data_IF_949216706504
#
_entry.id   IF_949216706504
#
_cell.length_a   1.000
_cell.length_b   1.000
_cell.length_c   1.000
_cell.angle_alpha   90.00
_cell.angle_beta   90.00
_cell.angle_gamma   90.00
#
_symmetry.space_group_name_H-M   'P 1'
#
loop_
_entity.id
_entity.type
_entity.pdbx_description
1 polymer ?
#
# COMPACT_ATOMS: atom_id res chain seq x y z
N UNK A 1 45.36 -20.76 47.56
CA UNK A 1 46.29 -19.61 47.26
C UNK A 1 45.20 -18.70 46.00
N UNK A 2 44.78 -17.77 46.43
CA UNK A 2 44.08 -16.73 46.92
C UNK A 2 45.02 -15.48 46.18
N UNK A 3 44.43 -14.91 45.44
CA UNK A 3 44.95 -13.13 45.06
C UNK A 3 43.59 -12.57 44.44
N UNK A 4 43.25 -12.03 45.30
CA UNK A 4 42.10 -10.66 44.66
C UNK A 4 42.70 -9.86 44.05
N UNK A 5 41.64 -9.11 43.35
CA UNK A 5 42.58 -7.32 43.06
C UNK A 5 40.95 -6.73 42.70
N UNK A 6 40.74 -5.81 43.97
CA UNK A 6 39.61 -4.90 43.77
C UNK A 6 40.08 -3.40 42.77
N UNK A 7 38.65 -3.29 42.64
CA UNK A 7 38.33 -1.76 41.90
C UNK A 7 39.34 -0.59 41.87
N UNK A 8 39.15 0.31 41.74
CA UNK A 8 37.94 1.68 41.72
C UNK A 8 37.17 2.20 41.01
N UNK A 9 35.98 2.51 41.10
CA UNK A 9 35.02 3.01 40.91
C UNK A 9 35.54 4.47 41.38
N UNK A 10 35.15 5.40 40.54
CA UNK A 10 34.87 7.02 40.46
C UNK A 10 35.34 8.06 39.35
N UNK A 11 34.69 8.70 38.98
CA UNK A 11 34.58 9.89 38.07
C UNK A 11 34.16 9.63 37.01
N UNK A 12 32.83 10.12 36.28
CA UNK A 12 32.47 10.98 35.01
C UNK A 12 31.06 10.96 35.14
N UNK A 13 30.77 12.06 36.37
CA UNK A 13 29.80 12.93 35.81
C UNK A 13 29.74 14.14 36.20
N UNK A 14 30.55 15.05 35.88
CA UNK A 14 30.77 16.12 35.56
C UNK A 14 31.14 16.85 34.10
N UNK A 15 31.42 16.03 32.86
CA UNK A 15 31.44 16.56 31.79
C UNK A 15 29.89 16.90 30.73
N UNK A 16 28.87 16.37 31.21
CA UNK A 16 27.06 16.26 30.79
C UNK A 16 26.47 17.92 31.00
N UNK A 17 26.93 18.50 32.37
CA UNK A 17 26.33 19.87 32.55
C UNK A 17 26.78 20.86 31.96
N UNK A 18 27.87 20.90 31.34
CA UNK A 18 28.31 22.47 30.71
C UNK A 18 28.35 22.49 28.89
N UNK A 19 27.46 21.75 28.28
CA UNK A 19 27.35 21.55 27.12
C UNK A 19 25.78 21.97 26.76
N UNK A 20 24.98 22.19 28.12
CA UNK A 20 23.21 22.49 27.53
C UNK A 20 23.12 24.01 28.44
N UNK A 21 24.39 24.49 28.57
CA UNK A 21 23.95 26.30 28.97
C UNK A 21 24.83 27.11 27.51
N UNK A 22 25.21 26.97 27.05
CA UNK A 22 25.91 27.68 25.96
C UNK A 22 24.73 28.08 24.37
N UNK A 23 23.81 27.15 24.24
CA UNK A 23 22.88 27.39 23.28
C UNK A 23 21.77 28.30 23.36
N UNK A 24 21.32 28.75 24.48
CA UNK A 24 20.40 29.25 25.19
C UNK A 24 20.49 31.17 25.05
N UNK A 25 21.61 31.43 24.53
CA UNK A 25 21.62 32.93 24.93
C UNK A 25 22.30 33.74 23.47
N UNK A 26 22.27 32.71 22.62
CA UNK A 26 22.29 33.80 21.20
C UNK A 26 20.92 33.63 20.33
N UNK A 27 19.72 33.66 20.68
CA UNK A 27 18.84 33.84 19.48
C UNK A 27 17.96 34.88 20.20
N UNK A 28 17.90 35.66 21.17
CA UNK A 28 16.70 36.47 22.00
C UNK A 28 17.51 38.56 21.49
N UNK A 29 18.26 38.18 20.35
CA UNK A 29 18.82 40.07 20.35
C UNK A 29 18.83 40.43 19.08
N UNK A 30 17.98 39.91 18.11
CA UNK A 30 18.06 41.17 16.92
C UNK A 30 16.95 40.88 16.83
N UNK A 31 15.61 41.08 17.38
CA UNK A 31 14.25 41.31 16.26
C UNK A 31 13.32 42.16 17.36
N UNK A 32 14.00 43.67 17.46
CA UNK A 32 13.58 44.32 18.51
C UNK A 32 13.82 45.85 17.87
N UNK A 33 13.89 46.23 16.90
CA UNK A 33 14.42 47.79 16.54
C UNK A 33 14.01 47.88 15.22
N UNK A 34 12.33 48.11 14.63
CA UNK A 34 11.80 49.01 13.47
C UNK A 34 10.87 48.86 13.16
N UNK A 35 9.69 49.54 13.80
CA UNK A 35 8.03 50.21 13.68
C UNK A 35 7.79 50.86 14.94
N UNK A 36 8.32 52.31 14.73
CA UNK A 36 7.45 53.03 15.13
C UNK A 36 8.32 54.31 14.31
N UNK A 37 7.31 55.01 13.75
CA UNK A 37 7.17 56.30 13.05
C UNK A 37 6.64 56.89 12.22
N UNK A 38 5.08 56.79 11.69
CA UNK A 38 4.52 57.97 10.56
C UNK A 38 3.37 58.07 10.88
N UNK A 39 2.80 58.69 12.55
CA UNK A 39 1.10 59.43 12.72
C UNK A 39 1.89 60.65 12.08
N UNK A 40 1.07 61.07 11.34
CA UNK A 40 0.38 62.80 11.11
C UNK A 40 0.20 63.62 9.92
N UNK A 41 -0.98 63.83 9.70
CA UNK A 41 -1.63 65.20 8.85
C UNK A 41 -1.94 64.85 7.47
N UNK A 42 -3.34 64.98 7.38
CA UNK A 42 -3.70 65.56 6.19
C UNK A 42 -5.40 65.27 6.05
N UNK A 43 -5.85 66.06 6.36
CA UNK A 43 -7.52 65.96 6.09
C UNK A 43 -8.05 66.82 5.38
N UNK A 44 -8.41 66.79 3.68
CA UNK A 44 -9.00 67.57 3.25
C UNK A 44 -10.58 66.94 2.54
N UNK A 45 -11.10 67.43 2.61
CA UNK A 45 -12.46 66.92 2.39
C UNK A 45 -12.94 67.02 0.44
N UNK A 46 -13.16 66.50 -0.30
CA UNK A 46 -13.64 66.53 -1.73
C UNK A 46 -15.04 65.71 -1.65
N UNK A 47 -16.37 66.11 -1.34
CA UNK A 47 -17.24 65.42 -1.94
C UNK A 47 -17.57 65.26 -3.84
N UNK A 48 -17.34 64.76 -4.34
CA UNK A 48 -17.76 64.56 -5.19
C UNK A 48 -18.83 63.23 -5.98
N UNK A 49 -20.29 62.97 -6.02
CA UNK A 49 -21.21 62.55 -6.66
C UNK A 49 -21.18 61.63 -7.62
N UNK A 50 -20.58 60.20 -7.88
CA UNK A 50 -20.87 59.99 -8.78
C UNK A 50 -21.63 58.54 -8.64
N UNK A 51 -22.37 58.38 -9.82
CA UNK A 51 -23.43 57.35 -9.65
C UNK A 51 -23.05 56.02 -9.41
N UNK A 52 -23.76 55.92 -8.42
CA UNK A 52 -23.80 54.05 -8.78
C UNK A 52 -23.88 52.91 -9.90
N UNK A 53 -22.77 52.54 -10.03
CA UNK A 53 -22.50 51.12 -10.70
C UNK A 53 -22.55 50.40 -9.61
N UNK A 54 -23.39 49.48 -9.33
CA UNK A 54 -23.46 47.96 -8.43
C UNK A 54 -22.83 47.44 -9.40
N UNK A 55 -21.14 47.25 -9.20
CA UNK A 55 -20.66 46.05 -10.03
C UNK A 55 -21.07 44.89 -8.91
N UNK A 56 -21.79 43.81 -9.11
CA UNK A 56 -21.94 42.73 -8.15
C UNK A 56 -20.95 41.94 -8.33
N UNK A 57 -20.13 41.70 -7.15
CA UNK A 57 -19.21 40.80 -7.00
C UNK A 57 -19.13 39.21 -6.81
N UNK A 58 -20.59 38.81 -7.94
CA UNK A 58 -21.43 37.86 -7.56
C UNK A 58 -21.32 37.50 -9.22
N UNK A 59 -20.05 37.35 -10.55
CA UNK A 59 -19.79 36.96 -11.46
C UNK A 59 -19.05 35.33 -11.19
N UNK A 60 -19.88 34.53 -10.09
CA UNK A 60 -19.41 33.24 -10.21
C UNK A 60 -20.44 32.46 -11.29
N UNK A 61 -19.59 31.74 -12.36
CA UNK A 61 -20.67 31.02 -13.37
C UNK A 61 -21.95 30.14 -12.36
N UNK A 62 -22.98 30.24 -12.76
CA UNK A 62 -24.04 29.62 -11.76
C UNK A 62 -23.77 28.23 -11.86
N UNK A 63 -23.15 27.89 -12.50
CA UNK A 63 -23.10 26.08 -12.47
C UNK A 63 -21.23 25.59 -12.01
N UNK A 64 -20.58 26.24 -11.09
CA UNK A 64 -19.39 26.25 -10.63
C UNK A 64 -19.84 24.79 -9.67
N UNK A 65 -19.61 23.81 -9.51
CA UNK A 65 -19.94 22.88 -8.13
C UNK A 65 -18.59 23.41 -7.03
N UNK A 66 -19.38 23.11 -5.73
CA UNK A 66 -18.13 23.49 -4.92
C UNK A 66 -16.68 22.06 -4.89
N UNK A 67 -15.62 22.96 -5.09
CA UNK A 67 -14.64 21.91 -4.99
C UNK A 67 -14.40 21.06 -3.90
N UNK A 68 -14.22 19.52 -4.38
CA UNK A 68 -14.37 18.46 -3.87
C UNK A 68 -12.50 17.59 -3.51
N UNK A 69 -12.41 17.31 -2.14
CA UNK A 69 -11.79 16.73 -2.11
C UNK A 69 -11.97 15.15 -1.68
N UNK A 70 -10.84 14.22 -2.54
CA UNK A 70 -11.42 12.42 -2.11
C UNK A 70 -9.63 12.32 -1.40
N UNK A 71 -10.25 11.89 0.03
CA UNK A 71 -9.18 10.87 0.76
C UNK A 71 -9.54 9.44 0.16
N UNK A 72 -8.27 8.99 -0.62
CA UNK A 72 -7.86 7.53 -0.97
C UNK A 72 -6.75 7.34 -0.14
N UNK A 73 -7.20 5.61 0.21
CA UNK A 73 -6.29 4.88 1.40
C UNK A 73 -6.21 3.46 0.66
N UNK A 74 -4.49 2.98 0.32
CA UNK A 74 -4.28 2.11 -0.76
C UNK A 74 -2.82 1.37 0.25
N UNK A 75 -2.77 0.26 -0.49
CA UNK A 75 -1.86 -0.59 -0.34
C UNK A 75 -0.32 0.28 -0.73
N UNK A 76 0.48 -0.09 -0.40
CA UNK A 76 1.58 0.50 -0.86
C UNK A 76 2.13 0.17 -2.57
N UNK A 77 1.77 -0.65 -3.06
CA UNK A 77 2.23 -0.86 -4.24
C UNK A 77 1.63 -0.29 -5.59
N UNK A 78 0.54 0.21 -5.52
CA UNK A 78 -0.62 0.46 -5.94
C UNK A 78 -0.53 2.43 -6.78
N UNK A 79 0.35 2.87 -5.50
CA UNK A 79 0.78 4.29 -5.17
C UNK A 79 0.83 4.87 -7.33
N UNK A 80 1.98 3.94 -7.75
CA UNK A 80 2.52 4.57 -9.06
C UNK A 80 1.27 4.51 -9.95
N UNK A 81 0.00 3.57 -10.00
CA UNK A 81 -0.67 3.36 -10.45
C UNK A 81 -1.44 4.33 -10.47
N UNK A 82 -1.47 4.63 -9.40
CA UNK A 82 -3.15 6.07 -8.85
C UNK A 82 -2.04 7.74 -9.31
N UNK A 83 -0.62 7.40 -8.83
CA UNK A 83 0.04 8.52 -9.88
C UNK A 83 -0.58 8.70 -11.42
N UNK A 84 -0.60 7.70 -12.10
CA UNK A 84 -0.48 7.60 -13.53
C UNK A 84 -2.24 7.99 -13.74
N UNK A 85 -2.81 7.58 -13.22
CA UNK A 85 -4.50 7.54 -13.20
C UNK A 85 -5.38 8.37 -12.52
N UNK A 86 -5.06 9.39 -11.53
CA UNK A 86 -5.59 10.55 -11.09
C UNK A 86 -5.49 11.50 -11.55
N UNK A 87 -4.41 12.14 -12.31
CA UNK A 87 -4.24 13.57 -13.34
C UNK A 87 -5.45 13.09 -14.53
N UNK A 88 -5.98 12.01 -15.13
CA UNK A 88 -7.02 11.93 -16.23
C UNK A 88 -8.03 11.72 -15.78
N UNK A 89 -7.92 11.04 -14.70
CA UNK A 89 -9.66 11.54 -13.85
C UNK A 89 -10.16 13.07 -13.49
N UNK A 90 -9.03 13.25 -13.10
CA UNK A 90 -9.51 15.18 -12.63
C UNK A 90 -9.74 15.80 -14.10
N UNK A 91 -8.76 15.51 -14.72
CA UNK A 91 -9.05 16.57 -15.98
C UNK A 91 -10.95 15.82 -16.85
N UNK A 92 -10.53 14.64 -16.88
CA UNK A 92 -11.77 14.37 -17.55
C UNK A 92 -13.41 14.69 -16.42
N UNK A 93 -12.95 14.69 -15.42
CA UNK A 93 -14.39 15.09 -14.32
C UNK A 93 -14.57 16.83 -14.36
N UNK A 94 -13.27 17.78 -14.55
CA UNK A 94 -13.31 18.38 -14.68
C UNK A 94 -13.98 19.51 -15.91
N UNK A 95 -13.74 18.48 -17.19
CA UNK A 95 -14.52 19.03 -18.51
C UNK A 95 -15.74 18.51 -18.48
N UNK A 96 -16.45 17.52 -17.76
CA UNK A 96 -17.71 17.13 -17.90
C UNK A 96 -18.40 17.58 -16.81
N UNK A 97 -18.20 17.94 -15.53
CA UNK A 97 -18.94 18.35 -14.72
C UNK A 97 -18.81 19.44 -13.71
N UNK A 98 -17.61 20.26 -14.45
CA UNK A 98 -17.27 21.74 -14.27
C UNK A 98 -16.60 21.73 -12.58
N UNK A 99 -16.39 20.67 -12.58
CA UNK A 99 -16.27 20.90 -10.57
C UNK A 99 -14.20 20.13 -10.23
N UNK A 100 -13.82 21.13 -9.54
CA UNK A 100 -12.07 20.66 -9.49
C UNK A 100 -12.31 19.28 -8.00
N UNK A 101 -11.44 18.45 -8.38
CA UNK A 101 -11.22 17.36 -7.68
C UNK A 101 -9.73 17.36 -7.15
N UNK A 102 -9.36 17.41 -6.14
CA UNK A 102 -8.30 17.02 -5.16
C UNK A 102 -8.41 15.87 -4.43
N UNK A 103 -7.07 15.08 -4.36
CA UNK A 103 -6.79 14.10 -3.56
C UNK A 103 -5.84 13.72 -2.66
N UNK A 104 -5.97 13.26 -1.18
CA UNK A 104 -5.31 13.43 -0.50
C UNK A 104 -4.99 11.45 -0.41
N UNK A 105 -3.84 11.51 -0.40
CA UNK A 105 -3.34 9.47 -0.47
C UNK A 105 -2.59 8.92 0.50
N UNK A 106 -2.83 7.83 1.02
CA UNK A 106 -2.30 7.22 2.47
C UNK A 106 -1.89 5.91 1.30
N UNK A 107 -0.51 5.30 1.98
CA UNK A 107 -0.05 3.73 1.35
C UNK A 107 0.60 3.49 2.05
N UNK A 108 0.23 2.33 2.32
CA UNK A 108 0.92 1.39 3.73
C UNK A 108 1.13 0.66 3.07
N UNK A 109 1.05 -0.77 4.52
CA UNK A 109 0.71 -2.09 4.16
C UNK A 109 -1.17 -2.35 4.42
N UNK A 110 -1.72 -3.64 3.72
CA UNK A 110 -3.13 -3.63 3.27
C UNK A 110 -3.49 -3.36 4.59
N UNK A 111 -3.30 -4.40 5.38
CA UNK A 111 -3.91 -4.74 7.10
C UNK A 111 -3.72 -3.21 7.95
N UNK A 112 -2.49 -3.22 7.92
CA UNK A 112 -2.11 -1.72 8.42
C UNK A 112 -3.36 -0.37 7.93
N UNK A 113 -3.58 0.16 6.51
CA UNK A 113 -3.66 0.81 6.07
C UNK A 113 -5.75 0.51 6.67
N UNK A 114 -5.94 -1.27 6.49
CA UNK A 114 -7.63 -1.15 7.00
C UNK A 114 -7.43 -0.67 8.32
N UNK A 115 -6.73 -0.76 9.60
CA UNK A 115 -6.86 -0.51 10.57
C UNK A 115 -6.78 1.21 11.57
N UNK A 116 -5.72 1.43 10.18
CA UNK A 116 -6.01 2.92 10.16
C UNK A 116 -7.30 4.04 9.96
N UNK A 117 -8.44 3.22 9.42
CA UNK A 117 -9.69 3.74 8.87
C UNK A 117 -10.09 3.35 9.78
N UNK A 118 -10.43 2.26 10.24
CA UNK A 118 -11.31 1.77 11.49
C UNK A 118 -11.27 2.41 12.52
N UNK A 119 -9.78 2.96 12.72
CA UNK A 119 -9.53 3.62 14.40
C UNK A 119 -9.54 5.46 13.96
N UNK A 120 -10.16 5.59 12.41
CA UNK A 120 -10.67 7.05 12.29
C UNK A 120 -10.03 8.27 11.33
N UNK A 121 -9.27 7.00 10.28
CA UNK A 121 -8.65 7.91 9.01
C UNK A 121 -9.67 7.91 8.20
N UNK A 122 -10.24 8.96 8.11
CA UNK A 122 -11.60 9.23 7.34
C UNK A 122 -11.53 9.12 5.89
N UNK A 123 -11.32 8.13 5.28
CA UNK A 123 -10.61 7.85 4.00
C UNK A 123 -12.46 8.08 2.90
N UNK A 124 -12.13 7.91 1.93
CA UNK A 124 -13.87 8.07 0.72
C UNK A 124 -13.73 7.16 0.04
N UNK A 125 -12.64 6.27 -0.05
CA UNK A 125 -12.23 5.44 -0.94
C UNK A 125 -10.95 4.08 -0.40
N UNK A 126 -11.30 2.85 -0.35
CA UNK A 126 -9.99 2.07 -0.38
C UNK A 126 -9.55 1.23 -1.59
N UNK A 127 -8.91 1.30 -1.72
CA UNK A 127 -7.90 0.06 -2.61
C UNK A 127 -6.98 -0.90 -1.81
N UNK A 128 -7.54 -2.06 -1.01
CA UNK A 128 -6.85 -2.68 -0.53
C UNK A 128 -6.04 -4.21 -1.35
N UNK A 129 -5.43 -4.69 -0.42
CA UNK A 129 -4.86 -5.68 -1.28
C UNK A 129 -5.42 -7.05 -1.46
N UNK A 130 -6.81 -7.15 -0.04
CA UNK A 130 -7.31 -8.36 0.26
C UNK A 130 -8.80 -7.78 0.46
N UNK A 131 -9.55 -8.51 -0.34
CA UNK A 131 -11.07 -8.79 0.17
C UNK A 131 -11.58 -8.41 1.38
N UNK A 132 -10.73 -10.03 2.57
CA UNK A 132 -11.05 -9.73 3.52
C UNK A 132 -10.54 -8.26 4.56
N UNK A 133 -9.58 -7.79 4.42
CA UNK A 133 -9.46 -6.36 4.61
C UNK A 133 -10.55 -4.83 4.26
N UNK A 134 -10.95 -4.96 2.89
CA UNK A 134 -12.25 -4.30 2.92
C UNK A 134 -13.54 -4.62 4.31
N UNK A 135 -13.74 -6.02 4.00
CA UNK A 135 -14.82 -6.73 4.67
C UNK A 135 -14.47 -6.29 6.66
N UNK A 136 -13.55 -6.10 6.68
CA UNK A 136 -13.27 -5.51 8.40
C UNK A 136 -13.69 -4.16 8.06
N UNK A 137 -13.29 -3.27 7.00
CA UNK A 137 -14.44 -2.35 7.63
C UNK A 137 -15.48 -2.18 7.30
N UNK A 138 -16.47 -3.22 6.44
CA UNK A 138 -17.56 -3.25 6.28
C UNK A 138 -18.42 -3.95 7.92
N UNK A 139 -17.70 -4.59 8.44
CA UNK A 139 -18.00 -5.39 9.77
C UNK A 139 -17.60 -3.91 10.58
N UNK A 140 -16.66 -2.94 10.47
CA UNK A 140 -16.82 -1.90 11.56
C UNK A 140 -17.88 -1.01 11.21
N UNK A 141 -18.88 -1.19 10.36
CA UNK A 141 -19.85 -0.34 10.03
C UNK A 141 -19.32 0.70 8.86
N UNK A 142 -18.42 1.27 8.26
CA UNK A 142 -17.94 2.00 7.34
C UNK A 142 -18.30 1.87 6.11
N UNK A 143 -18.47 0.70 5.78
CA UNK A 143 -18.82 0.16 4.30
C UNK A 143 -19.90 -0.50 4.04
N UNK A 144 -21.01 -0.57 3.48
CA UNK A 144 -21.95 -0.82 3.65
C UNK A 144 -22.28 -2.49 2.74
N UNK A 145 -23.28 -3.01 3.41
CA UNK A 145 -23.23 -4.58 3.11
C UNK A 145 -23.43 -4.77 1.63
N UNK A 146 -22.72 -5.31 0.67
CA UNK A 146 -22.40 -6.22 -0.96
C UNK A 146 -21.60 -5.29 -1.24
N UNK A 147 -21.00 -4.19 -1.08
CA UNK A 147 -19.79 -3.30 -1.88
C UNK A 147 -19.34 -4.61 -2.72
N UNK A 148 -19.07 -5.60 -3.00
CA UNK A 148 -18.34 -6.41 -4.01
C UNK A 148 -19.25 -6.68 -4.78
N UNK A 149 -20.74 -6.16 -4.67
CA UNK A 149 -21.69 -6.13 -6.21
C UNK A 149 -21.47 -4.62 -6.65
N UNK A 150 -21.49 -3.81 -6.20
CA UNK A 150 -21.79 -2.82 -6.54
C UNK A 150 -20.71 -2.11 -7.89
N UNK A 151 -19.69 -2.58 -8.06
CA UNK A 151 -18.40 -2.95 -9.28
C UNK A 151 -18.22 -3.80 -9.98
N UNK A 152 -18.01 -3.48 -11.34
CA UNK A 152 -17.54 -5.28 -11.87
C UNK A 152 -16.54 -6.44 -11.14
N UNK A 153 -16.79 -7.64 -11.44
CA UNK A 153 -15.45 -8.74 -11.02
C UNK A 153 -15.80 -8.87 -9.51
N UNK A 154 -16.91 -8.42 -8.83
CA UNK A 154 -17.02 -8.28 -7.52
C UNK A 154 -15.87 -7.56 -6.44
N UNK A 155 -15.99 -6.32 -7.55
CA UNK A 155 -15.32 -4.72 -6.78
C UNK A 155 -13.70 -5.19 -7.01
N UNK A 156 -13.33 -6.15 -7.68
CA UNK A 156 -12.12 -6.55 -8.09
C UNK A 156 -10.93 -5.43 -9.05
N UNK A 157 -10.18 -4.37 -8.73
CA UNK A 157 -10.05 -3.65 -9.89
C UNK A 157 -8.71 -3.78 -10.40
N UNK A 158 -7.96 -4.83 -9.82
CA UNK A 158 -6.45 -4.98 -10.28
C UNK A 158 -5.90 -6.60 -9.54
N UNK A 159 -5.42 -7.04 -10.72
CA UNK A 159 -4.90 -8.46 -9.94
C UNK A 159 -3.69 -8.80 -10.71
N UNK A 160 -2.76 -9.58 -9.73
CA UNK A 160 -1.51 -9.79 -9.66
C UNK A 160 -1.01 -11.35 -9.33
N UNK A 161 -0.01 -12.10 -9.44
CA UNK A 161 0.31 -13.22 -9.00
C UNK A 161 1.60 -13.01 -7.94
N UNK A 162 1.70 -13.91 -7.00
CA UNK A 162 3.02 -14.14 -6.08
C UNK A 162 4.42 -14.41 -7.38
N UNK A 163 5.60 -13.96 -7.27
CA UNK A 163 6.85 -14.51 -7.75
C UNK A 163 7.65 -14.66 -6.62
N UNK A 164 8.97 -15.73 -7.45
CA UNK A 164 9.99 -15.63 -6.54
C UNK A 164 11.52 -14.88 -7.47
N UNK A 165 11.79 -13.99 -6.58
CA UNK A 165 12.82 -13.02 -7.36
C UNK A 165 13.87 -14.01 -6.80
N UNK A 166 14.89 -13.81 -7.66
CA UNK A 166 16.25 -14.62 -7.56
C UNK A 166 17.20 -13.59 -7.66
N UNK A 167 18.62 -13.83 -6.97
CA UNK A 167 20.05 -12.73 -7.56
C UNK A 167 20.25 -13.24 -8.93
N UNK A 168 21.07 -12.04 -9.36
CA UNK A 168 21.82 -12.36 -10.97
C UNK A 168 22.61 -13.73 -11.15
N UNK A 169 21.54 -14.44 -11.81
CA UNK A 169 22.35 -15.66 -12.57
C UNK A 169 21.96 -16.82 -11.45
N UNK A 170 20.85 -16.76 -10.56
CA UNK A 170 19.92 -17.20 -9.83
C UNK A 170 20.94 -18.43 -9.21
N UNK A 171 22.29 -17.96 -8.08
CA UNK A 171 23.37 -18.64 -7.68
C UNK A 171 22.86 -19.85 -6.90
N UNK A 172 21.66 -19.89 -6.03
CA UNK A 172 20.88 -20.94 -5.31
C UNK A 172 20.21 -21.97 -6.14
N UNK A 173 19.84 -21.66 -7.26
CA UNK A 173 19.47 -23.05 -8.57
C UNK A 173 17.66 -22.65 -8.17
N UNK A 174 16.87 -21.60 -7.48
CA UNK A 174 16.11 -21.69 -7.55
C UNK A 174 14.61 -21.44 -8.21
N UNK A 175 13.57 -22.63 -8.56
CA UNK A 175 12.93 -22.70 -10.05
C UNK A 175 11.64 -22.64 -9.08
N UNK A 176 11.13 -23.12 -8.33
CA UNK A 176 9.76 -23.59 -7.58
C UNK A 176 9.83 -22.79 -5.94
N UNK A 177 8.47 -23.06 -5.44
CA UNK A 177 8.12 -23.04 -3.95
C UNK A 177 9.24 -23.67 -2.91
N UNK A 178 9.09 -24.52 -3.74
CA UNK A 178 10.32 -25.82 -2.77
C UNK A 178 11.49 -25.77 -2.48
N UNK A 179 11.96 -24.98 -3.29
CA UNK A 179 13.58 -24.89 -3.46
C UNK A 179 13.38 -23.88 -2.33
N UNK A 180 12.51 -22.22 -1.75
CA UNK A 180 12.55 -22.16 -0.90
C UNK A 180 12.77 -23.32 0.88
N UNK A 181 12.55 -24.52 0.82
CA UNK A 181 12.55 -24.85 1.64
C UNK A 181 14.38 -25.48 2.46
N UNK A 182 15.13 -24.99 1.23
CA UNK A 182 16.70 -25.56 0.91
C UNK A 182 17.05 -24.49 2.30
N UNK A 183 17.82 -25.53 3.33
CA UNK A 183 18.91 -24.59 4.45
C UNK A 183 20.33 -24.14 3.64
N UNK A 184 19.65 -22.69 4.31
CA UNK A 184 21.06 -21.94 4.27
C UNK A 184 20.91 -20.59 2.93
N UNK A 185 18.82 -20.99 2.37
CA UNK A 185 18.53 -20.09 1.94
C UNK A 185 17.82 -18.74 2.61
N UNK A 186 18.45 -17.79 2.11
CA UNK A 186 18.00 -16.19 2.98
C UNK A 186 16.79 -16.18 2.09
N UNK A 187 15.20 -15.85 2.94
CA UNK A 187 14.30 -15.37 1.75
C UNK A 187 13.42 -14.10 2.66
N UNK A 188 13.49 -13.01 1.78
CA UNK A 188 12.64 -11.77 2.24
C UNK A 188 11.31 -11.55 1.56
N UNK A 189 10.61 -11.72 2.86
CA UNK A 189 8.65 -11.50 2.42
C UNK A 189 8.37 -10.78 3.79
N UNK A 190 6.96 -10.04 2.64
CA UNK A 190 6.16 -9.22 4.27
C UNK A 190 6.21 -10.13 5.65
N UNK A 191 5.54 -9.51 6.69
CA UNK A 191 4.55 -9.81 7.43
C UNK A 191 3.07 -9.92 7.55
N UNK A 192 2.52 -11.08 7.22
CA UNK A 192 0.90 -11.70 7.41
C UNK A 192 0.24 -10.79 8.36
N UNK A 193 0.89 -9.98 9.58
CA UNK A 193 0.12 -9.31 10.37
C UNK A 193 0.10 -7.91 9.87
N UNK A 194 0.51 -7.64 8.89
CA UNK A 194 0.93 -6.11 8.31
C UNK A 194 0.11 -6.06 6.87
N UNK A 195 1.20 -7.03 5.89
CA UNK A 195 0.75 -6.78 4.49
C UNK A 195 0.12 -7.60 3.92
N UNK A 196 -0.72 -7.32 2.90
CA UNK A 196 -1.73 -8.16 2.52
C UNK A 196 -0.63 -8.72 1.17
N UNK A 197 0.12 -8.39 0.86
CA UNK A 197 1.28 -9.40 0.04
C UNK A 197 1.98 -11.12 0.37
N UNK A 198 2.14 -10.45 2.01
CA UNK A 198 2.23 -11.48 2.95
C UNK A 198 1.25 -12.58 2.50
N UNK A 199 0.45 -12.33 2.99
CA UNK A 199 -1.21 -13.17 3.07
C UNK A 199 -1.36 -14.28 1.67
N UNK A 200 -0.98 -13.28 0.78
CA UNK A 200 -1.10 -14.22 -0.78
C UNK A 200 0.55 -14.84 -0.78
N UNK A 201 1.27 -14.68 -0.86
CA UNK A 201 2.33 -15.01 -0.46
C UNK A 201 2.33 -16.57 0.15
N UNK A 202 2.05 -16.57 1.33
CA UNK A 202 1.63 -17.84 2.65
C UNK A 202 0.78 -18.80 1.81
N UNK A 203 -0.35 -18.00 0.94
CA UNK A 203 -1.72 -18.97 0.42
C UNK A 203 -0.96 -19.80 -0.70
N UNK A 204 -0.04 -18.68 -1.30
CA UNK A 204 0.89 -19.82 -2.69
C UNK A 204 1.67 -20.57 -2.13
N UNK A 205 2.63 -20.85 -1.04
CA UNK A 205 3.57 -21.59 -0.55
C UNK A 205 2.62 -22.51 0.18
N UNK A 206 1.19 -22.47 1.01
CA UNK A 206 0.41 -23.20 1.45
C UNK A 206 -0.31 -24.35 0.20
N UNK A 207 -0.78 -23.58 -0.69
CA UNK A 207 -1.45 -24.08 -1.59
C UNK A 207 -0.29 -25.23 -2.76
N UNK A 208 0.51 -24.53 -2.66
CA UNK A 208 1.75 -25.57 -3.81
C UNK A 208 2.02 -26.57 -2.98
N UNK A 209 2.62 -26.89 -1.53
CA UNK A 209 3.05 -27.45 -0.29
C UNK A 209 1.94 -28.86 -0.46
N UNK A 210 0.56 -27.71 -0.34
CA UNK A 210 -0.77 -29.02 -0.11
C UNK A 210 -0.77 -29.84 -0.80
N UNK A 211 -0.46 -29.49 -2.41
CA UNK A 211 -0.97 -30.39 -4.04
C UNK A 211 0.47 -31.24 -3.86
N UNK A 212 1.45 -30.58 -3.32
CA UNK A 212 2.37 -31.99 -3.48
C UNK A 212 2.68 -32.48 -2.50
N UNK A 213 1.93 -32.64 -0.88
CA UNK A 213 2.22 -33.66 0.16
C UNK A 213 1.01 -34.01 0.24
N UNK A 214 -0.10 -33.67 0.23
CA UNK A 214 -1.41 -33.66 -0.10
C UNK A 214 -2.14 -33.94 1.87
N UNK A 215 -1.45 -33.22 2.60
CA UNK A 215 -2.20 -33.00 3.90
C UNK A 215 -1.60 -31.64 4.60
N UNK A 216 -2.52 -30.79 5.21
CA UNK A 216 -2.22 -29.68 6.10
C UNK A 216 -0.80 -29.89 6.93
N UNK A 217 -0.54 -31.26 7.10
CA UNK A 217 0.59 -31.21 8.64
C UNK A 217 1.69 -30.85 7.16
N UNK A 218 2.00 -31.67 6.14
CA UNK A 218 3.25 -31.59 4.89
C UNK A 218 3.10 -29.96 5.00
N UNK A 219 1.75 -29.57 4.69
CA UNK A 219 2.18 -28.27 4.34
C UNK A 219 2.59 -27.25 5.62
N UNK A 220 1.95 -27.52 6.79
CA UNK A 220 2.59 -26.91 7.62
C UNK A 220 4.07 -26.90 8.23
N UNK A 221 4.86 -28.10 7.83
CA UNK A 221 5.94 -28.71 7.68
C UNK A 221 7.25 -28.33 6.56
N UNK A 222 6.67 -27.88 5.82
CA UNK A 222 6.94 -27.05 4.33
C UNK A 222 7.17 -26.17 4.55
N UNK A 223 6.39 -24.99 5.05
CA UNK A 223 5.87 -23.49 5.61
C UNK A 223 6.94 -23.33 6.39
N UNK A 224 6.92 -23.85 7.56
CA UNK A 224 7.96 -23.72 8.85
C UNK A 224 9.59 -23.65 8.04
N UNK A 225 9.86 -24.53 7.47
CA UNK A 225 11.27 -24.63 6.66
C UNK A 225 11.65 -23.48 6.54
N UNK A 226 10.60 -23.07 5.16
CA UNK A 226 10.38 -22.24 4.45
C UNK A 226 10.62 -20.64 5.30
N UNK A 227 9.61 -20.58 6.14
CA UNK A 227 10.20 -19.14 7.36
C UNK A 227 10.98 -19.41 8.09
N UNK A 228 11.64 -20.50 8.65
CA UNK A 228 12.91 -20.59 9.12
C UNK A 228 13.99 -19.76 8.43
N UNK A 229 13.89 -19.85 7.14
CA UNK A 229 14.98 -19.13 6.27
C UNK A 229 14.71 -17.76 6.02
N UNK A 230 13.70 -17.15 6.69
CA UNK A 230 13.33 -15.58 6.53
C UNK A 230 13.84 -15.05 8.01
N UNK A 231 14.80 -14.05 7.59
CA UNK A 231 15.72 -13.29 8.30
C UNK A 231 15.02 -12.31 9.36
N UNK A 232 13.99 -11.90 8.95
CA UNK A 232 13.34 -10.22 8.65
C UNK A 232 11.72 -10.63 8.10
N UNK A 233 10.53 -10.31 9.11
CA UNK A 233 9.43 -10.11 8.12
C UNK A 233 9.55 -8.52 7.89
N UNK A 234 9.43 -7.72 6.88
CA UNK A 234 9.39 -6.56 6.29
C UNK A 234 7.98 -5.88 6.40
N UNK A 235 7.42 -4.89 6.88
CA UNK A 235 6.17 -4.25 6.65
C UNK A 235 5.34 -4.03 5.95
N UNK A 236 5.80 -4.24 4.31
CA UNK A 236 5.01 -4.81 3.42
C UNK A 236 5.75 -4.91 2.26
N UNK A 237 5.01 -4.83 1.31
CA UNK A 237 5.27 -5.22 -0.29
C UNK A 237 6.98 -4.43 -0.76
N UNK A 238 6.65 -3.58 -0.86
CA UNK A 238 7.52 -2.46 -0.89
C UNK A 238 8.94 -2.11 -0.10
N UNK A 239 8.90 -2.28 0.81
CA UNK A 239 9.73 -2.07 1.64
C UNK A 239 10.76 -4.11 1.85
N UNK A 240 9.85 -3.93 1.69
CA UNK A 240 10.56 -6.15 1.13
C UNK A 240 11.26 -5.91 -0.38
N UNK A 241 10.88 -5.12 -1.55
CA UNK A 241 11.66 -4.90 -2.64
C UNK A 241 12.75 -3.84 -1.71
N UNK A 242 12.35 -3.06 -1.46
CA UNK A 242 13.92 -2.02 -1.00
C UNK A 242 14.81 -3.20 -0.19
N UNK A 243 14.68 -3.93 0.71
CA UNK A 243 15.43 -4.76 1.13
C UNK A 243 16.07 -5.77 0.69
N UNK A 244 15.64 -6.43 -0.58
CA UNK A 244 16.21 -7.07 -1.29
C UNK A 244 16.96 -6.90 -2.83
N UNK A 245 16.31 -5.49 -3.44
CA UNK A 245 17.08 -4.39 -4.02
C UNK A 245 18.10 -3.52 -3.72
N UNK A 246 17.44 -2.98 -2.74
CA UNK A 246 18.38 -1.48 -2.57
C UNK A 246 20.08 -2.41 -1.10
N UNK A 247 19.23 -2.47 -0.36
CA UNK A 247 20.15 -3.46 0.51
C UNK A 247 20.58 -4.44 0.56
N UNK A 248 20.61 -5.15 -0.47
CA UNK A 248 21.09 -6.48 -1.07
C UNK A 248 20.76 -7.52 -0.14
N UNK A 249 19.73 -7.72 0.45
CA UNK A 249 19.82 -8.69 1.71
C UNK A 249 18.93 -9.52 1.18
N UNK A 250 19.25 -10.83 1.59
CA UNK A 250 18.27 -12.23 1.37
C UNK A 250 18.95 -12.68 -0.26
N UNK A 251 19.05 -14.08 -0.36
CA UNK A 251 19.09 -14.67 -1.41
C UNK A 251 17.67 -14.69 -2.58
N UNK A 252 17.28 -14.86 -1.97
CA UNK A 252 15.08 -14.51 -2.78
C UNK A 252 14.18 -13.66 -2.08
N UNK A 253 13.61 -13.16 -2.59
CA UNK A 253 12.32 -12.38 -2.26
C UNK A 253 10.97 -13.17 -3.06
N UNK A 254 9.70 -13.43 -2.07
CA UNK A 254 8.40 -13.33 -2.29
C UNK A 254 8.21 -11.88 -2.66
N UNK A 255 7.70 -11.54 -3.60
CA UNK A 255 6.74 -10.65 -3.92
C UNK A 255 5.50 -10.79 -4.85
N UNK A 256 4.83 -9.22 -5.13
CA UNK A 256 3.93 -9.25 -6.30
C UNK A 256 4.95 -9.16 -7.66
N UNK A 257 4.04 -9.71 -9.02
CA UNK A 257 4.73 -9.64 -10.07
C UNK A 257 4.61 -7.88 -10.84
N UNK A 258 4.09 -7.09 -10.27
CA UNK A 258 3.73 -5.63 -10.29
C UNK A 258 5.26 -5.00 -9.64
N UNK A 259 5.46 -5.35 -8.69
CA UNK A 259 6.58 -4.82 -7.72
C UNK A 259 7.50 -5.36 -8.83
N UNK A 260 7.92 -6.42 -8.89
CA UNK A 260 9.09 -6.71 -10.17
C UNK A 260 9.41 -6.32 -11.50
N UNK A 261 8.24 -6.14 -12.05
CA UNK A 261 8.16 -5.22 -13.04
C UNK A 261 8.32 -3.77 -13.30
N UNK A 262 7.33 -3.19 -12.20
CA UNK A 262 8.26 -1.95 -11.66
C UNK A 262 10.24 -1.62 -11.40
N UNK A 263 10.12 -3.03 -10.56
CA UNK A 263 11.92 -2.69 -10.35
C UNK A 263 12.34 -2.59 -11.76
N UNK A 264 12.36 -3.62 -12.45
CA UNK A 264 12.76 -3.64 -14.07
C UNK A 264 12.51 -2.59 -14.42
N UNK A 265 11.35 -1.33 -14.50
CA UNK A 265 11.48 -0.21 -15.40
C UNK A 265 12.15 0.62 -14.76
N UNK A 266 12.81 0.49 -13.62
CA UNK A 266 13.38 1.68 -13.08
C UNK A 266 14.89 0.86 -13.51
N UNK A 267 15.19 -0.02 -13.79
CA UNK A 267 16.89 -0.07 -14.13
C UNK A 267 16.92 -1.55 -13.20
N UNK A 268 16.92 -2.03 -12.78
CA UNK A 268 17.01 -2.71 -11.59
C UNK A 268 16.86 -4.48 -12.64
N UNK A 269 18.47 -4.75 -12.46
CA UNK A 269 18.33 -6.14 -12.67
C UNK A 269 17.59 -7.31 -12.30
N UNK A 270 16.60 -7.56 -12.76
CA UNK A 270 15.61 -8.62 -12.16
C UNK A 270 15.77 -9.84 -13.07
N UNK A 271 16.19 -11.02 -11.80
CA UNK A 271 15.32 -12.59 -12.46
C UNK A 271 14.46 -12.99 -11.67
N UNK A 272 13.76 -13.42 -12.15
CA UNK A 272 12.16 -13.79 -11.41
C UNK A 272 11.79 -15.31 -11.80
N UNK A 273 11.06 -16.11 -11.12
CA UNK A 273 10.48 -17.28 -11.37
C UNK A 273 8.81 -16.76 -10.95
N UNK A 274 7.94 -17.44 -11.94
CA UNK A 274 6.46 -17.67 -11.96
C UNK A 274 6.51 -19.06 -11.38
N UNK A 275 6.31 -19.58 -10.51
CA UNK A 275 6.13 -21.11 -9.87
C UNK A 275 4.44 -21.49 -10.86
N UNK A 276 4.63 -22.68 -11.32
CA UNK A 276 3.80 -23.37 -11.92
C UNK A 276 2.29 -23.16 -11.07
N UNK A 277 2.14 -23.78 -9.37
CA UNK A 277 1.52 -24.05 -8.84
C UNK A 277 1.06 -22.40 -8.23
N UNK A 278 0.31 -21.53 -8.12
CA UNK A 278 -0.11 -20.19 -8.13
C UNK A 278 -1.40 -19.77 -7.09
N UNK A 279 -1.99 -18.90 -7.12
CA UNK A 279 -2.49 -18.07 -6.68
C UNK A 279 -3.08 -16.54 -7.29
N UNK A 280 -4.24 -16.72 -7.89
CA UNK A 280 -4.74 -15.20 -8.27
C UNK A 280 -4.74 -14.11 -6.74
N UNK A 281 -4.29 -12.91 -7.13
CA UNK A 281 -3.95 -12.02 -6.49
C UNK A 281 -5.07 -11.15 -6.59
N UNK A 282 -6.47 -11.05 -6.49
CA UNK A 282 -7.26 -10.14 -6.55
C UNK A 282 -7.50 -8.74 -5.44
N UNK A 283 -7.25 -7.71 -6.06
CA UNK A 283 -7.32 -6.44 -5.44
C UNK A 283 -8.45 -5.60 -5.23
N UNK A 284 -8.98 -5.24 -4.37
CA UNK A 284 -10.44 -5.01 -4.01
C UNK A 284 -10.55 -3.48 -4.18
N UNK A 285 -11.05 -2.74 -4.57
CA UNK A 285 -12.07 -1.49 -4.35
C UNK A 285 -13.08 -1.46 -3.63
N UNK A 286 -13.29 -0.14 -3.16
CA UNK A 286 -14.79 0.33 -2.36
C UNK A 286 -14.70 1.65 -1.97
N UNK A 287 -15.89 2.45 -1.97
CA UNK A 287 -16.05 3.70 -1.01
C UNK A 287 -16.91 3.28 0.17
N UNK A 288 -16.59 3.96 0.65
CA UNK A 288 -16.78 4.61 2.05
C UNK A 288 -17.72 5.09 2.58
N UNK A 289 -18.70 3.99 2.78
CA UNK A 289 -20.08 5.08 2.68
C UNK A 289 -20.53 5.92 3.57
N UNK A 290 -19.95 5.54 4.86
CA UNK A 290 -20.50 6.97 5.64
C UNK A 290 -19.32 7.97 5.55
N UNK A 291 -18.65 7.63 5.23
CA UNK A 291 -17.49 9.50 5.10
C UNK A 291 -17.76 9.69 3.82
N UNK A 292 -18.00 9.27 2.90
CA UNK A 292 -18.52 10.27 1.32
C UNK A 292 -19.77 10.27 1.99
N UNK A 293 -20.79 10.16 2.69
CA UNK A 293 -22.06 10.70 3.30
C UNK A 293 -21.77 11.97 4.02
N UNK A 294 -20.46 11.88 5.13
CA UNK A 294 -20.43 13.16 6.10
C UNK A 294 -19.83 13.91 5.16
N UNK A 295 -18.79 13.79 3.86
CA UNK A 295 -18.34 14.56 3.16
C UNK A 295 -19.22 15.29 1.97
N UNK A 296 -20.22 14.62 1.48
CA UNK A 296 -21.06 14.80 0.13
C UNK A 296 -20.06 14.72 -0.61
N UNK A 297 -19.23 13.64 -0.89
CA UNK A 297 -18.33 13.00 -1.71
C UNK A 297 -18.62 12.54 -2.50
N UNK A 298 -19.63 11.56 -2.25
CA UNK A 298 -20.35 10.42 -2.95
C UNK A 298 -20.16 9.74 -4.16
N UNK A 299 -21.09 10.81 -5.02
CA UNK A 299 -21.31 11.08 -6.72
C UNK A 299 -19.35 11.05 -6.97
N UNK A 300 -18.55 11.94 -6.89
CA UNK A 300 -17.43 11.56 -7.02
C UNK A 300 -16.31 10.91 -7.06
N UNK A 301 -16.47 10.05 -6.07
CA UNK A 301 -16.03 9.14 -5.35
C UNK A 301 -16.85 7.59 -6.14
N UNK A 302 -17.96 7.52 -6.19
CA UNK A 302 -18.07 6.40 -7.26
C UNK A 302 -17.74 6.26 -8.50
N UNK A 303 -18.18 7.64 -9.13
CA UNK A 303 -16.97 7.67 -10.70
C UNK A 303 -16.23 7.77 -10.69
N UNK A 304 -14.99 7.84 -9.56
CA UNK A 304 -13.51 7.58 -9.82
C UNK A 304 -13.46 6.15 -9.59
N UNK A 305 -13.91 5.64 -8.69
CA UNK A 305 -13.97 3.84 -8.59
C UNK A 305 -13.97 3.21 -10.34
N UNK A 306 -15.75 3.73 -10.50
CA UNK A 306 -16.31 3.46 -11.84
C UNK A 306 -14.79 4.02 -13.28
N UNK A 307 -14.33 4.89 -13.06
CA UNK A 307 -13.51 5.35 -13.87
C UNK A 307 -11.88 4.56 -13.92
N UNK A 308 -11.62 3.90 -12.56
CA UNK A 308 -10.48 3.05 -12.50
C UNK A 308 -10.65 1.64 -13.82
N UNK A 309 -12.21 1.08 -13.79
CA UNK A 309 -12.41 -0.09 -14.57
C UNK A 309 -12.47 0.39 -16.11
N UNK A 310 -12.03 1.60 -16.38
CA UNK A 310 -12.11 2.05 -17.94
C UNK A 310 -10.95 1.42 -18.59
N UNK A 311 -10.69 1.26 -19.93
CA UNK A 311 -9.57 0.66 -20.48
C UNK A 311 -8.27 1.60 -20.48
N UNK A 312 -8.33 3.11 -20.52
CA UNK A 312 -8.00 3.87 -19.93
C UNK A 312 -7.37 3.98 -18.69
N UNK A 313 -7.94 3.82 -17.71
CA UNK A 313 -7.12 3.14 -16.24
C UNK A 313 -6.36 2.15 -16.08
N UNK A 314 -7.34 1.14 -16.79
CA UNK A 314 -6.80 -0.53 -16.54
C UNK A 314 -4.96 -0.48 -17.43
N UNK A 315 -5.33 0.57 -18.59
CA UNK A 315 -3.86 0.26 -19.34
C UNK A 315 -2.84 1.10 -18.30
N UNK A 316 -3.03 1.57 -17.46
CA UNK A 316 -1.99 2.22 -16.70
C UNK A 316 -2.27 1.53 -15.38
N UNK A 317 -2.81 0.57 -14.98
CA UNK A 317 -2.55 -0.69 -14.42
C UNK A 317 -1.65 -1.53 -15.24
N UNK A 318 -2.22 -1.98 -15.84
CA UNK A 318 -0.80 -2.73 -16.83
C UNK A 318 -0.16 -2.50 -16.93
N UNK A 319 0.68 -1.22 -17.41
CA UNK A 319 1.99 -0.33 -17.74
C UNK A 319 2.77 -0.88 -16.62
N UNK A 320 2.52 -0.41 -15.31
CA UNK A 320 3.05 -0.64 -13.86
C UNK A 320 3.22 -2.17 -13.38
N UNK A 321 2.44 -3.22 -13.55
CA UNK A 321 2.39 -4.47 -13.99
C UNK A 321 1.74 -5.16 -13.13
N UNK A 322 0.41 -4.51 -12.95
CA UNK A 322 -0.67 -5.33 -12.14
C UNK A 322 -1.71 -5.69 -13.72
N UNK A 323 -2.21 -7.08 -13.65
CA UNK A 323 -2.76 -7.95 -14.70
C UNK A 323 -4.21 -6.96 -14.59
N UNK A 324 -4.41 -6.64 -16.19
CA UNK A 324 -5.83 -5.86 -16.28
C UNK A 324 -6.93 -6.73 -15.91
N UNK A 325 -8.09 -6.09 -15.18
CA UNK A 325 -8.90 -6.95 -15.05
C UNK A 325 -10.22 -6.90 -16.67
N UNK A 326 -9.48 -5.51 -17.32
CA UNK A 326 -10.59 -5.31 -18.71
C UNK A 326 -9.75 -5.95 -19.38
N UNK A 327 -11.01 -6.79 -20.54
CA UNK A 327 -10.57 -7.61 -21.66
C UNK A 327 -9.60 -7.47 -22.49
N UNK A 328 -10.22 -6.05 -23.17
CA UNK A 328 -9.48 -5.77 -24.04
C UNK A 328 -8.13 -5.48 -24.09
N UNK A 329 -7.74 -4.71 -22.73
CA UNK A 329 -6.39 -4.36 -22.77
C UNK A 329 -5.83 -5.74 -22.35
N UNK A 330 -6.10 -6.77 -21.86
CA UNK A 330 -5.38 -7.67 -20.89
C UNK A 330 -4.80 -8.40 -22.48
N UNK A 331 -5.96 -8.57 -23.61
CA UNK A 331 -5.52 -9.45 -25.15
C UNK A 331 -4.74 -7.83 -25.97
N UNK A 332 -4.61 -6.85 -25.53
CA UNK A 332 -3.28 -6.24 -25.99
C UNK A 332 -2.12 -7.32 -26.18
N UNK A 333 -1.30 -7.30 -27.53
CA UNK A 333 -0.22 -7.85 -27.60
C UNK A 333 0.95 -7.96 -26.52
N UNK A 334 1.25 -6.24 -26.02
CA UNK A 334 2.48 -5.89 -25.56
C UNK A 334 2.15 -6.79 -23.96
N UNK A 335 0.68 -6.63 -23.84
CA UNK A 335 0.07 -6.97 -22.31
C UNK A 335 0.12 -8.59 -22.20
N UNK A 336 -0.25 -9.49 -22.89
CA UNK A 336 -0.27 -10.79 -23.09
C UNK A 336 1.34 -11.25 -23.18
N UNK A 337 2.27 -10.63 -24.02
CA UNK A 337 3.86 -10.70 -23.49
C UNK A 337 4.17 -10.36 -22.20
N UNK A 338 3.94 -9.34 -21.89
CA UNK A 338 4.02 -9.07 -20.23
C UNK A 338 3.57 -10.37 -19.44
N UNK A 339 2.62 -10.61 -19.49
CA UNK A 339 2.01 -11.26 -18.41
C UNK A 339 1.60 -12.95 -18.58
N UNK A 340 2.54 -13.56 -18.44
CA UNK A 340 2.61 -15.36 -19.29
C UNK A 340 1.40 -15.79 -18.29
N UNK A 341 0.62 -16.66 -18.75
CA UNK A 341 -0.15 -17.45 -18.62
C UNK A 341 0.18 -18.58 -17.16
N UNK A 342 -0.48 -18.36 -16.25
CA UNK A 342 -0.23 -19.24 -15.33
C UNK A 342 -1.03 -20.79 -15.35
N UNK A 343 -0.37 -22.16 -15.28
CA UNK A 343 -0.93 -23.23 -15.56
C UNK A 343 -2.09 -23.53 -14.32
N UNK A 344 -1.16 -23.63 -12.93
CA UNK A 344 -2.35 -24.12 -12.11
C UNK A 344 -2.34 -22.95 -11.22
N UNK A 345 -3.41 -21.92 -11.44
CA UNK A 345 -3.71 -20.82 -10.78
C UNK A 345 -4.88 -20.96 -10.33
N UNK A 346 -5.03 -20.99 -8.90
CA UNK A 346 -5.85 -21.12 -7.80
C UNK A 346 -6.66 -19.65 -7.27
N UNK A 347 -7.85 -19.58 -6.79
CA UNK A 347 -7.94 -18.29 -6.23
C UNK A 347 -9.29 -18.70 -4.59
N UNK A 348 -9.36 -17.43 -4.17
CA UNK A 348 -9.39 -17.46 -2.86
C UNK A 348 -10.62 -18.64 -2.81
N UNK A 349 -11.55 -18.59 -3.42
CA UNK A 349 -12.79 -19.10 -4.07
C UNK A 349 -12.33 -21.14 -3.40
N UNK A 350 -11.26 -21.45 -4.28
CA UNK A 350 -11.00 -22.21 -4.46
C UNK A 350 -10.32 -23.42 -2.89
N UNK A 351 -9.96 -22.00 -2.17
CA UNK A 351 -9.59 -22.24 -0.89
C UNK A 351 -10.73 -21.87 0.67
N UNK A 352 -11.40 -22.11 -0.34
CA UNK A 352 -13.05 -21.89 0.64
C UNK A 352 -13.31 -20.28 1.38
N UNK A 353 -12.96 -19.24 0.54
CA UNK A 353 -12.95 -17.99 0.53
C UNK A 353 -12.13 -17.42 2.18
N UNK A 354 -12.69 -16.04 2.17
CA UNK A 354 -11.76 -15.32 3.17
C UNK A 354 -11.59 -15.80 4.65
N UNK A 355 -12.94 -16.25 5.02
CA UNK A 355 -13.80 -16.74 6.23
C UNK A 355 -12.49 -17.41 6.88
N UNK A 356 -13.15 -18.53 5.80
CA UNK A 356 -12.18 -20.12 5.85
C UNK A 356 -10.36 -19.77 5.82
N UNK A 357 -10.24 -19.10 5.22
CA UNK A 357 -8.70 -18.80 4.64
C UNK A 357 -8.19 -17.71 6.24
N UNK A 358 -8.80 -17.27 6.77
CA UNK A 358 -8.52 -16.42 7.79
C UNK A 358 -8.91 -17.28 9.16
N UNK A 359 -9.40 -17.83 9.19
CA UNK A 359 -9.56 -18.68 10.31
C UNK A 359 -8.53 -20.13 10.63
N UNK A 360 -8.43 -20.66 9.17
CA UNK A 360 -7.48 -21.60 9.12
C UNK A 360 -5.98 -20.69 9.19
N UNK A 361 -5.55 -19.68 8.88
CA UNK A 361 -4.07 -19.41 8.79
C UNK A 361 -3.77 -18.11 9.22
N UNK A 362 -4.73 -17.14 9.52
CA UNK A 362 -4.46 -15.93 10.08
C UNK A 362 -5.24 -15.68 11.45
N UNK A 363 -5.73 -16.50 12.06
CA UNK A 363 -6.52 -15.99 13.19
C UNK A 363 -5.23 -16.15 14.09
N UNK A 364 -5.54 -15.83 15.53
CA UNK A 364 -4.86 -15.80 16.42
C UNK A 364 -4.29 -17.86 16.84
N UNK A 365 -3.58 -18.01 17.24
CA UNK A 365 -2.90 -19.31 17.09
C UNK A 365 -3.50 -20.63 15.88
N UNK A 366 -3.56 -19.78 14.70
CA UNK A 366 -3.64 -20.30 13.46
C UNK A 366 -2.50 -20.74 13.12
N UNK A 367 -2.36 -21.22 11.40
CA UNK A 367 -1.07 -21.84 11.16
C UNK A 367 -0.11 -20.69 10.93
N UNK A 368 0.12 -19.42 11.17
CA UNK A 368 0.57 -18.95 10.91
C UNK A 368 1.63 -19.02 12.22
N UNK A 369 0.42 -18.23 13.16
CA UNK A 369 1.27 -18.09 14.51
C UNK A 369 1.98 -19.65 15.27
N UNK A 370 1.41 -21.10 14.85
CA UNK A 370 2.42 -21.73 15.07
C UNK A 370 3.26 -22.02 14.32
N UNK A 371 3.90 -21.80 13.16
CA UNK A 371 5.41 -21.72 12.46
C UNK A 371 6.01 -20.07 13.12
N UNK A 372 5.18 -19.69 13.60
CA UNK A 372 5.78 -18.03 14.43
C UNK A 372 6.99 -18.95 15.52
N UNK A 373 5.76 -19.29 16.54
CA UNK A 373 6.14 -20.39 18.03
C UNK A 373 7.17 -21.29 17.55
N UNK A 374 7.02 -21.74 16.40
CA UNK A 374 8.38 -23.05 15.81
C UNK A 374 9.70 -22.45 15.58
N UNK A 375 9.60 -21.34 14.90
CA UNK A 375 11.21 -20.73 14.31
C UNK A 375 11.64 -19.81 15.69
N UNK A 376 10.70 -19.47 16.73
CA UNK A 376 11.18 -19.27 18.05
C UNK A 376 11.56 -17.80 17.36
N UNK A 377 10.66 -16.58 17.01
CA UNK A 377 11.35 -15.50 16.56
C UNK A 377 10.68 -14.99 17.57
#
# INVERSE_FOLDING_TARGET
MSSRYQQPFGKTKSAIKAIASLVSNTFSRQLGRKFMSFFLAGAIISVTMAACTATNPNSGSPDAKKDVELTLVSFAVTKKAHEAIIPKFVEKWQKEQNQKVTFKQSYGGSGSQTRAVIDGLEADIVHLALAADTSKIEKAGLIDKGWEQEYPNDGIVSKSVPVIVTRDGNPKNIKDWSDLEKEGTSLITADPKTSGVARWNFLALWNAAFKKGGSDEKALEALTKVYTNVPILTKDAREATDAFFKQGQGDALINYENEIILASQKGQKVNYVIPEVNISIDNPIAVVDKNVAKHGTKEVAEAFVKFLYSPEAQTEFAKVGFRPVDESVAKEKQFVEQFPAVKNLSTVKDLGGWDAINKKFFADGAAFDQIQAKIKR
#
